data_IF_628204206590
#
_entry.id   IF_628204206590
#
_cell.length_a   1.000
_cell.length_b   1.000
_cell.length_c   1.000
_cell.angle_alpha   90.00
_cell.angle_beta   90.00
_cell.angle_gamma   90.00
#
_symmetry.space_group_name_H-M   'P 1'
#
loop_
_entity.id
_entity.type
_entity.pdbx_description
1 polymer ?
#
# COMPACT_ATOMS: atom_id res chain seq x y z
N UNK A 1 18.73 -11.10 14.50
CA UNK A 1 17.38 -11.41 14.04
C UNK A 1 17.60 -12.25 12.71
N UNK A 2 16.99 -13.21 11.77
CA UNK A 2 17.43 -14.17 10.88
C UNK A 2 15.85 -13.57 10.40
N UNK A 3 16.53 -12.54 8.69
CA UNK A 3 15.62 -11.75 8.18
C UNK A 3 15.11 -13.21 7.09
N UNK A 4 13.61 -13.30 6.65
CA UNK A 4 13.48 -13.99 5.89
C UNK A 4 13.93 -13.74 4.71
N UNK A 5 14.34 -14.88 3.89
CA UNK A 5 14.71 -14.87 2.94
C UNK A 5 13.67 -14.00 1.73
N UNK A 6 13.78 -13.34 1.01
CA UNK A 6 12.77 -12.18 -0.28
C UNK A 6 12.22 -13.46 -1.02
N UNK A 7 10.60 -12.91 -1.61
CA UNK A 7 9.76 -13.60 -2.04
C UNK A 7 9.44 -13.06 -3.37
N UNK A 8 9.18 -14.28 -4.33
CA UNK A 8 9.03 -13.70 -5.80
C UNK A 8 7.72 -13.08 -5.68
N UNK A 9 7.23 -11.90 -6.25
CA UNK A 9 6.21 -10.95 -6.34
C UNK A 9 5.07 -11.51 -6.89
N UNK A 10 5.31 -12.12 -8.34
CA UNK A 10 4.96 -12.93 -9.05
C UNK A 10 4.10 -14.14 -8.73
N UNK A 11 5.18 -15.02 -7.64
CA UNK A 11 4.60 -16.02 -7.22
C UNK A 11 3.75 -16.27 -6.15
N UNK A 12 3.80 -15.22 -5.33
CA UNK A 12 3.07 -14.65 -4.55
C UNK A 12 1.72 -14.27 -5.30
N UNK A 13 1.71 -13.76 -6.05
CA UNK A 13 0.55 -13.08 -6.51
C UNK A 13 -0.38 -13.84 -7.16
N UNK A 14 0.29 -15.35 -7.77
CA UNK A 14 -0.19 -16.38 -8.42
C UNK A 14 -1.16 -16.88 -7.66
N UNK A 15 -0.19 -17.32 -5.74
CA UNK A 15 -1.25 -18.02 -5.20
C UNK A 15 -2.24 -17.22 -4.74
N UNK A 16 -2.36 -15.81 -3.93
CA UNK A 16 -3.13 -15.01 -3.94
C UNK A 16 -4.33 -15.12 -4.63
N UNK A 17 -4.26 -14.96 -5.64
CA UNK A 17 -5.33 -15.05 -6.93
C UNK A 17 -6.04 -16.46 -6.61
N UNK A 18 -5.37 -17.16 -6.73
CA UNK A 18 -5.79 -18.57 -6.45
C UNK A 18 -6.37 -19.01 -5.76
N UNK A 19 -6.44 -18.11 -4.27
CA UNK A 19 -6.69 -18.55 -2.70
C UNK A 19 -8.14 -17.85 -3.12
N UNK A 20 -8.28 -16.43 -3.70
CA UNK A 20 -9.24 -15.56 -3.90
C UNK A 20 -10.34 -16.03 -4.26
N UNK A 21 -11.64 -16.47 -3.96
CA UNK A 21 -12.90 -16.42 -5.40
C UNK A 21 -12.77 -15.86 -6.23
N UNK A 22 -13.06 -16.75 -7.20
CA UNK A 22 -13.09 -15.94 -8.39
C UNK A 22 -13.81 -14.44 -9.30
N UNK A 23 -15.50 -15.25 -8.42
CA UNK A 23 -16.28 -13.88 -8.61
C UNK A 23 -16.29 -12.80 -7.92
N UNK A 24 -14.91 -12.78 -6.98
CA UNK A 24 -14.47 -11.87 -5.85
C UNK A 24 -13.66 -11.14 -6.68
N UNK A 25 -12.95 -11.52 -8.03
CA UNK A 25 -11.51 -10.82 -7.88
C UNK A 25 -11.26 -9.54 -8.84
N UNK A 26 -12.39 -9.16 -9.43
CA UNK A 26 -12.64 -8.06 -10.18
C UNK A 26 -12.99 -6.86 -9.05
N UNK A 27 -13.20 -7.33 -7.42
CA UNK A 27 -13.74 -6.34 -6.85
C UNK A 27 -12.30 -6.15 -5.95
N UNK A 28 -11.05 -6.65 -6.35
CA UNK A 28 -9.62 -6.75 -5.26
C UNK A 28 -9.19 -5.97 -6.11
N UNK A 29 -8.27 -4.72 -5.31
CA UNK A 29 -6.80 -4.05 -5.88
C UNK A 29 -5.60 -4.92 -4.61
N UNK A 30 -4.97 -5.68 -5.10
CA UNK A 30 -3.34 -5.54 -4.35
C UNK A 30 -2.86 -4.64 -4.01
N UNK A 31 -2.44 -3.60 -3.29
CA UNK A 31 -1.46 -2.84 -2.57
C UNK A 31 -0.35 -2.82 -1.93
N UNK A 32 0.46 -2.02 -1.66
CA UNK A 32 1.58 -2.19 -0.41
C UNK A 32 3.11 -2.93 -1.73
N UNK A 33 3.82 -3.77 -0.87
CA UNK A 33 5.10 -4.33 -1.13
C UNK A 33 4.34 -5.07 -2.49
N UNK A 34 3.09 -5.78 -2.72
CA UNK A 34 3.11 -6.71 -3.56
C UNK A 34 3.04 -6.18 -4.66
N UNK A 35 1.82 -5.50 -4.65
CA UNK A 35 1.69 -4.48 -5.94
C UNK A 35 2.87 -4.57 -6.67
N UNK A 36 3.60 -3.04 -5.93
CA UNK A 36 5.05 -2.98 -6.33
C UNK A 36 5.68 -4.33 -7.04
N UNK A 37 5.86 -4.68 -6.08
CA UNK A 37 6.74 -6.04 -6.74
C UNK A 37 6.81 -6.50 -7.56
N UNK A 38 5.37 -6.63 -8.12
CA UNK A 38 4.64 -7.31 -8.88
C UNK A 38 4.87 -6.57 -10.43
N UNK A 39 4.06 -5.40 -10.10
CA UNK A 39 4.90 -3.95 -11.49
C UNK A 39 5.92 -3.95 -12.05
N UNK A 40 7.17 -4.07 -10.80
CA UNK A 40 8.14 -3.69 -11.01
C UNK A 40 9.59 -5.04 -11.74
N UNK A 41 8.85 -6.27 -10.51
CA UNK A 41 10.28 -7.39 -10.92
C UNK A 41 8.89 -8.83 -11.24
N UNK A 42 7.60 -8.66 -12.00
CA UNK A 42 7.21 -9.97 -12.20
C UNK A 42 8.25 -10.59 -13.60
N UNK A 43 8.43 -9.65 -13.92
CA UNK A 43 9.42 -10.70 -15.31
C UNK A 43 10.99 -10.63 -15.03
N UNK A 44 11.40 -10.65 -13.95
CA UNK A 44 12.43 -10.88 -13.55
C UNK A 44 13.18 -11.64 -11.74
N UNK A 45 13.04 -12.64 -12.26
CA UNK A 45 13.41 -14.24 -11.18
C UNK A 45 14.23 -13.84 -10.21
N UNK A 46 15.04 -12.90 -10.61
CA UNK A 46 16.72 -12.54 -9.76
C UNK A 46 15.97 -11.77 -8.28
N UNK A 47 14.74 -11.14 -8.63
CA UNK A 47 14.20 -9.69 -7.96
C UNK A 47 13.19 -10.69 -7.28
N UNK A 48 13.62 -10.18 -5.68
CA UNK A 48 12.66 -10.66 -4.97
C UNK A 48 12.37 -9.71 -4.07
N UNK A 49 10.45 -9.20 -3.16
CA UNK A 49 10.68 -8.51 -1.82
C UNK A 49 10.20 -9.22 -0.71
N UNK A 50 10.73 -8.29 0.68
CA UNK A 50 10.37 -9.02 1.75
C UNK A 50 9.54 -8.41 2.24
N UNK A 51 8.57 -9.26 2.36
CA UNK A 51 6.85 -8.46 2.70
C UNK A 51 6.54 -9.95 3.21
N UNK A 52 5.16 -9.23 5.03
CA UNK A 52 4.69 -10.44 5.34
C UNK A 52 3.26 -10.15 5.46
N UNK A 53 2.92 -9.27 5.01
CA UNK A 53 1.69 -8.47 5.26
C UNK A 53 1.50 -8.28 3.28
N UNK A 54 0.15 -8.86 2.73
CA UNK A 54 -0.91 -9.12 1.60
C UNK A 54 -1.45 -8.27 1.79
N UNK A 55 -1.38 -7.10 1.10
CA UNK A 55 -2.71 -6.13 1.25
C UNK A 55 -3.59 -6.20 -0.05
N UNK A 56 -5.10 -6.57 0.47
CA UNK A 56 -5.97 -7.15 -0.37
C UNK A 56 -7.07 -5.92 -0.03
N UNK A 57 -6.93 -4.34 -0.60
CA UNK A 57 -8.10 -3.64 -0.88
C UNK A 57 -9.58 -4.12 -1.66
N UNK A 58 -10.75 -4.32 -1.17
CA UNK A 58 -11.88 -4.58 -1.97
C UNK A 58 -12.27 -3.06 -2.16
N UNK A 59 -12.56 -2.93 -3.77
CA UNK A 59 -13.59 -2.15 -4.41
C UNK A 59 -14.63 -2.01 -5.25
N UNK A 60 -16.07 -1.56 -5.50
CA UNK A 60 -15.90 -0.12 -4.52
C UNK A 60 -16.05 -0.33 -3.22
N UNK A 61 -16.13 1.11 -2.41
CA UNK A 61 -16.92 0.65 -0.64
C UNK A 61 -18.03 -0.06 -0.31
N UNK A 62 -19.02 0.03 -1.47
CA UNK A 62 -20.25 -0.22 -1.24
C UNK A 62 -20.29 -1.54 -1.22
N UNK A 63 -19.41 -2.50 -1.96
CA UNK A 63 -18.91 -3.89 -1.67
C UNK A 63 -18.26 -4.44 -0.90
N UNK A 64 -17.49 -3.58 -0.05
CA UNK A 64 -16.23 -3.61 0.62
C UNK A 64 -16.49 -5.03 1.66
N UNK A 65 -17.52 -4.61 2.63
CA UNK A 65 -17.78 -5.33 3.77
C UNK A 65 -18.33 -6.90 3.12
N UNK A 66 -18.87 -6.76 2.36
CA UNK A 66 -19.99 -7.94 1.83
C UNK A 66 -18.84 -8.58 1.31
N UNK A 67 -17.87 -7.99 0.45
CA UNK A 67 -17.17 -9.12 -0.58
C UNK A 67 -16.07 -9.69 0.71
N UNK A 68 -15.43 -8.81 1.38
CA UNK A 68 -14.92 -8.91 2.73
C UNK A 68 -15.00 -10.46 3.43
N UNK A 69 -16.50 -10.66 3.49
CA UNK A 69 -17.11 -11.50 4.48
C UNK A 69 -17.13 -12.98 3.48
N UNK A 70 -16.90 -12.63 2.62
CA UNK A 70 -17.45 -13.54 1.10
C UNK A 70 -15.86 -14.01 1.10
N UNK A 71 -15.16 -13.54 1.10
CA UNK A 71 -13.25 -14.14 0.83
C UNK A 71 -13.19 -14.71 2.25
N UNK A 72 -13.61 -13.75 3.35
CA UNK A 72 -13.16 -14.37 4.73
C UNK A 72 -13.15 -15.99 4.85
N UNK A 73 -14.71 -16.46 4.70
CA UNK A 73 -15.87 -17.62 4.83
C UNK A 73 -14.67 -18.21 3.89
N UNK A 74 -14.51 -18.04 2.36
CA UNK A 74 -14.02 -19.46 1.87
C UNK A 74 -12.70 -19.43 2.48
N UNK A 75 -11.31 -18.20 2.46
CA UNK A 75 -10.22 -18.71 2.89
C UNK A 75 -10.39 -19.89 4.36
N UNK A 76 -10.95 -19.36 5.22
CA UNK A 76 -11.11 -20.32 6.44
C UNK A 76 -11.90 -21.60 6.02
N UNK A 77 -12.42 -21.88 5.36
CA UNK A 77 -13.12 -23.05 4.70
C UNK A 77 -12.34 -23.91 4.17
N UNK A 78 -11.25 -22.98 3.60
CA UNK A 78 -10.03 -24.07 2.55
C UNK A 78 -8.79 -23.69 3.55
N UNK A 79 -9.04 -24.23 4.42
CA UNK A 79 -7.69 -24.40 5.89
C UNK A 79 -7.12 -23.17 6.05
N UNK A 80 -7.50 -21.84 5.48
CA UNK A 80 -6.41 -20.73 6.19
C UNK A 80 -7.18 -20.37 7.48
N UNK A 81 -5.95 -20.18 8.35
CA UNK A 81 -5.42 -19.57 9.83
C UNK A 81 -5.99 -18.01 9.98
N UNK A 82 -6.53 -17.52 10.90
CA UNK A 82 -5.96 -16.21 11.85
C UNK A 82 -5.08 -16.26 12.12
N UNK A 83 -4.17 -15.27 11.57
CA UNK A 83 -2.50 -14.85 12.10
C UNK A 83 -2.23 -15.28 13.87
N UNK A 84 -1.90 -16.29 13.97
CA UNK A 84 -1.31 -16.50 15.13
C UNK A 84 -0.77 -15.69 15.96
N UNK A 85 -0.41 -16.10 17.34
CA UNK A 85 0.55 -15.00 17.55
C UNK A 85 1.16 -13.84 18.37
N UNK A 86 -0.49 -13.14 18.42
CA UNK A 86 -0.35 -12.22 18.63
C UNK A 86 -2.00 -11.96 19.91
N UNK A 87 -2.50 -10.74 20.37
CA UNK A 87 -3.41 -10.65 21.05
C UNK A 87 -4.94 -10.48 20.01
N UNK A 88 -4.65 -10.75 18.76
CA UNK A 88 -5.61 -10.83 17.94
C UNK A 88 -5.58 -12.05 17.00
N UNK A 89 -5.75 -13.29 17.51
CA UNK A 89 -5.50 -14.28 16.84
C UNK A 89 -6.88 -15.14 16.91
N UNK A 90 -7.99 -14.38 17.82
CA UNK A 90 -9.12 -14.70 17.52
C UNK A 90 -10.46 -13.93 17.51
N UNK A 91 -11.84 -15.05 16.63
CA UNK A 91 -12.51 -13.85 16.21
C UNK A 91 -12.89 -13.36 17.97
N UNK A 92 -13.88 -11.92 17.33
CA UNK A 92 -14.50 -11.20 18.15
C UNK A 92 -15.92 -11.90 18.32
N UNK A 93 -17.07 -10.89 19.14
CA UNK A 93 -18.14 -11.12 19.47
C UNK A 93 -19.00 -10.14 18.91
N UNK A 94 -20.14 -10.55 18.93
CA UNK A 94 -21.49 -9.35 17.92
C UNK A 94 -21.82 -7.51 18.77
N UNK A 95 -21.15 -8.00 19.84
CA UNK A 95 -21.22 -6.74 20.13
C UNK A 95 -20.12 -5.69 20.33
N UNK A 96 -18.98 -6.12 20.32
CA UNK A 96 -17.73 -5.41 20.24
C UNK A 96 -17.45 -4.37 19.17
N UNK A 97 -17.10 -3.18 19.36
CA UNK A 97 -17.13 -2.20 18.27
C UNK A 97 -15.91 -2.48 17.42
N UNK A 98 -16.62 -2.26 16.00
CA UNK A 98 -15.06 -2.31 14.90
C UNK A 98 -13.92 -2.19 14.99
N UNK A 99 -13.46 -0.85 16.27
CA UNK A 99 -12.33 -0.96 16.15
C UNK A 99 -11.53 -1.28 17.53
N UNK A 100 -12.32 -2.69 17.84
CA UNK A 100 -12.11 -3.25 19.21
C UNK A 100 -12.01 -5.01 18.39
N UNK A 101 -12.27 -5.13 17.18
CA UNK A 101 -12.48 -6.55 16.21
C UNK A 101 -10.97 -7.02 15.61
N UNK A 102 -10.32 -8.05 15.96
CA UNK A 102 -9.78 -8.69 15.12
C UNK A 102 -9.40 -8.26 13.62
N UNK A 103 -8.64 -7.48 13.07
CA UNK A 103 -8.36 -7.14 11.74
C UNK A 103 -8.09 -8.60 10.75
N UNK A 104 -9.15 -9.42 9.73
CA UNK A 104 -8.91 -10.31 8.74
C UNK A 104 -7.24 -10.46 8.51
N UNK A 105 -6.34 -11.59 9.30
CA UNK A 105 -5.37 -11.09 8.41
C UNK A 105 -4.96 -12.73 8.38
N UNK A 106 -4.90 -13.59 7.42
CA UNK A 106 -5.43 -15.09 7.14
C UNK A 106 -3.57 -15.36 6.49
N UNK A 107 -3.30 -16.71 7.06
CA UNK A 107 -2.30 -17.13 6.64
C UNK A 107 -2.60 -18.62 6.00
N UNK A 108 -1.84 -19.08 4.60
CA UNK A 108 -2.23 -20.03 4.10
C UNK A 108 -1.52 -20.99 4.93
N UNK A 109 -2.26 -22.63 4.34
CA UNK A 109 -2.02 -23.41 5.28
C UNK A 109 -1.15 -24.39 4.80
N UNK A 110 -0.19 -23.85 3.74
CA UNK A 110 1.56 -24.34 3.58
C UNK A 110 2.10 -23.61 4.44
N UNK A 111 1.78 -22.32 4.73
CA UNK A 111 3.22 -22.08 5.69
C UNK A 111 2.92 -20.20 6.29
N UNK A 112 3.37 -19.63 6.72
CA UNK A 112 3.41 -18.76 7.93
C UNK A 112 3.96 -17.22 7.64
N UNK A 113 4.70 -17.68 6.54
CA UNK A 113 5.91 -16.36 5.79
C UNK A 113 5.06 -15.21 5.08
N UNK A 114 3.90 -15.39 5.16
CA UNK A 114 2.59 -14.20 5.02
C UNK A 114 1.69 -14.70 5.29
N UNK A 115 0.71 -13.24 5.48
CA UNK A 115 -0.80 -13.26 5.39
C UNK A 115 -1.44 -12.26 4.40
N UNK A 116 -2.37 -13.17 4.17
CA UNK A 116 -3.51 -11.84 3.57
C UNK A 116 -4.04 -10.57 4.46
N UNK A 117 -3.69 -9.49 4.86
CA UNK A 117 -4.88 -8.00 5.08
C UNK A 117 -5.78 -8.25 4.20
N UNK A 118 -7.19 -8.14 5.13
CA UNK A 118 -8.36 -7.26 3.82
C UNK A 118 -8.45 -5.92 4.34
N UNK A 119 -8.50 -5.20 3.49
CA UNK A 119 -8.86 -3.68 3.47
C UNK A 119 -10.13 -3.62 2.80
N UNK A 120 -11.08 -2.14 2.90
CA UNK A 120 -11.84 -2.02 2.17
C UNK A 120 -11.36 -0.43 1.37
N UNK A 121 -11.75 -0.21 0.68
CA UNK A 121 -11.89 1.06 -0.46
C UNK A 121 -12.48 2.10 0.99
N UNK A 122 -12.04 3.29 0.67
CA UNK A 122 -12.73 3.93 1.88
C UNK A 122 -14.17 4.37 0.99
N UNK A 123 -15.06 5.11 1.94
CA UNK A 123 -16.40 6.15 1.45
C UNK A 123 -15.99 7.17 0.76
N UNK A 124 -16.88 7.79 -0.01
CA UNK A 124 -16.47 8.93 -0.22
C UNK A 124 -15.86 10.54 0.95
N UNK A 125 -14.82 10.87 0.33
CA UNK A 125 -14.18 11.52 1.17
C UNK A 125 -14.73 12.77 1.43
N UNK A 126 -14.64 12.82 3.07
CA UNK A 126 -15.49 14.01 3.87
C UNK A 126 -14.72 14.89 4.47
N UNK A 127 -14.04 16.31 4.25
CA UNK A 127 -13.34 16.91 5.45
C UNK A 127 -13.72 16.55 6.66
N UNK A 128 -12.44 16.64 7.52
CA UNK A 128 -12.66 16.21 9.13
C UNK A 128 -13.43 15.06 9.44
N UNK A 129 -13.09 13.64 8.51
CA UNK A 129 -14.10 12.41 8.78
C UNK A 129 -12.52 11.90 9.26
N UNK A 130 -12.82 11.05 10.45
CA UNK A 130 -11.26 10.07 10.11
C UNK A 130 -10.83 9.56 9.35
N UNK A 131 -9.38 9.63 9.32
CA UNK A 131 -8.42 9.17 8.07
C UNK A 131 -8.66 7.60 8.36
N UNK A 132 -8.66 7.16 9.34
CA UNK A 132 -8.87 5.63 9.61
C UNK A 132 -10.40 4.64 9.97
N UNK A 133 -11.36 4.31 9.16
CA UNK A 133 -12.13 3.65 9.17
C UNK A 133 -12.07 2.20 9.54
N UNK A 134 -13.14 1.70 10.42
CA UNK A 134 -13.36 -0.09 11.06
C UNK A 134 -14.85 -0.34 10.56
N UNK A 135 -15.14 -1.18 10.01
CA UNK A 135 -15.85 -2.16 9.25
C UNK A 135 -16.11 -3.03 9.66
N UNK A 136 -17.11 -3.80 10.89
CA UNK A 136 -17.05 -5.43 11.33
C UNK A 136 -17.87 -6.53 9.60
N UNK A 137 -16.78 -7.14 9.95
CA UNK A 137 -17.25 -8.12 8.93
C UNK A 137 -17.61 -9.56 9.68
N UNK A 138 -18.85 -9.68 9.56
CA UNK A 138 -19.41 -11.16 10.54
C UNK A 138 -18.98 -12.45 9.54
N UNK A 139 -19.06 -13.15 10.23
CA UNK A 139 -18.62 -14.43 9.34
C UNK A 139 -19.17 -15.66 10.46
N UNK A 140 -19.41 -16.65 9.87
CA UNK A 140 -19.84 -18.05 10.60
C UNK A 140 -19.04 -18.51 12.08
N UNK A 141 -17.94 -18.12 12.51
CA UNK A 141 -16.67 -18.29 13.02
C UNK A 141 -16.57 -17.31 13.95
N UNK A 142 -17.25 -15.87 13.90
CA UNK A 142 -17.44 -14.91 14.67
C UNK A 142 -17.11 -13.51 13.83
N UNK A 143 -16.99 -12.59 14.86
CA UNK A 143 -16.54 -10.93 13.89
C UNK A 143 -14.88 -10.69 14.13
N UNK A 144 -15.25 -10.05 13.14
CA UNK A 144 -13.63 -9.69 12.37
C UNK A 144 -13.81 -7.96 12.02
N UNK A 145 -13.00 -6.99 11.65
CA UNK A 145 -12.70 -5.80 11.40
C UNK A 145 -12.01 -6.03 9.88
N UNK A 146 -12.41 -4.89 8.97
CA UNK A 146 -11.72 -4.27 8.37
C UNK A 146 -11.05 -3.22 7.97
N UNK A 147 -10.55 -2.53 7.78
CA UNK A 147 -9.99 -1.12 7.93
C UNK A 147 -9.97 -0.54 6.69
N UNK A 148 -10.63 0.87 6.77
CA UNK A 148 -10.04 1.69 5.16
C UNK A 148 -9.55 3.07 5.77
N UNK A 149 -8.63 3.79 4.67
CA UNK A 149 -7.67 4.65 5.15
C UNK A 149 -8.10 5.92 3.52
N UNK A 150 -8.28 6.69 4.24
CA UNK A 150 -8.93 7.70 3.33
C UNK A 150 -8.51 7.98 2.21
N UNK A 151 -6.91 8.18 2.08
CA UNK A 151 -6.08 7.98 1.07
C UNK A 151 -6.23 7.04 0.06
N UNK A 152 -6.36 6.11 0.34
CA UNK A 152 -6.23 4.52 -0.46
C UNK A 152 -7.84 4.92 -1.02
N UNK A 153 -8.44 5.76 -1.64
CA UNK A 153 -9.16 6.26 -2.76
C UNK A 153 -8.46 6.50 -4.14
N UNK A 154 -6.98 6.87 -4.05
CA UNK A 154 -6.36 6.66 -5.17
C UNK A 154 -5.82 5.66 -5.88
N UNK A 155 -6.33 4.27 -5.09
CA UNK A 155 -5.72 2.92 -5.14
C UNK A 155 -7.07 2.47 -6.37
N UNK A 156 -8.00 3.19 -6.11
CA UNK A 156 -9.26 2.72 -7.24
C UNK A 156 -9.31 3.41 -8.38
N UNK A 157 -8.65 4.82 -8.72
CA UNK A 157 -7.93 5.44 -9.98
C UNK A 157 -7.23 4.58 -10.87
N UNK A 158 -7.85 3.99 -11.59
CA UNK A 158 -7.51 3.22 -12.63
C UNK A 158 -6.99 2.06 -12.51
N UNK A 159 -6.73 1.53 -11.43
CA UNK A 159 -5.76 0.29 -10.79
C UNK A 159 -5.48 -0.43 -12.45
N UNK A 160 -4.25 -0.93 -12.47
CA UNK A 160 -3.36 -1.86 -13.63
C UNK A 160 -3.80 -2.92 -13.54
N UNK A 161 -4.38 -3.68 -13.90
CA UNK A 161 -5.36 -4.99 -14.75
C UNK A 161 -3.57 -6.04 -14.64
N UNK A 162 -3.96 -7.19 -14.34
CA UNK A 162 -2.51 -8.39 -13.88
C UNK A 162 -3.34 -9.67 -15.13
N UNK A 163 -2.95 -10.60 -15.56
CA UNK A 163 -3.43 -11.86 -16.17
C UNK A 163 -3.95 -12.67 -15.11
N UNK A 164 -3.97 -11.98 -14.17
CA UNK A 164 -4.91 -13.17 -12.91
C UNK A 164 -6.05 -13.01 -12.52
N UNK A 165 -6.71 -11.77 -12.92
CA UNK A 165 -7.85 -11.29 -13.07
C UNK A 165 -8.49 -10.50 -11.63
N UNK A 166 -7.43 -10.25 -11.06
CA UNK A 166 -6.93 -9.78 -9.81
C UNK A 166 -6.20 -8.08 -10.70
N UNK A 167 -6.62 -6.58 -10.00
CA UNK A 167 -5.63 -5.32 -10.41
C UNK A 167 -4.94 -5.12 -9.33
N UNK A 168 -3.45 -4.29 -9.44
CA UNK A 168 -3.06 -3.51 -8.35
C UNK A 168 -2.55 -2.13 -8.49
N UNK A 169 -2.86 -1.82 -7.24
CA UNK A 169 -2.30 -0.62 -7.29
C UNK A 169 -1.43 0.33 -7.90
N UNK A 170 -1.85 1.28 -9.04
CA UNK A 170 -0.81 2.45 -9.30
C UNK A 170 0.43 2.99 -8.57
N UNK A 171 1.57 2.48 -8.90
CA UNK A 171 2.82 3.24 -8.32
C UNK A 171 2.46 4.30 -7.81
N UNK A 172 2.13 5.13 -8.74
CA UNK A 172 2.39 6.45 -8.28
C UNK A 172 0.96 7.08 -8.01
N UNK A 173 0.10 6.03 -7.51
CA UNK A 173 -1.43 6.34 -6.63
C UNK A 173 -0.87 6.25 -4.74
N UNK A 174 -0.01 4.63 -4.89
CA UNK A 174 0.43 4.47 -3.51
C UNK A 174 1.33 5.45 -3.21
N UNK A 175 2.35 6.23 -4.04
CA UNK A 175 3.20 7.19 -3.84
C UNK A 175 2.64 8.52 -3.37
N UNK A 176 1.32 8.64 -4.00
CA UNK A 176 0.58 9.86 -3.19
C UNK A 176 -0.25 9.48 -1.96
N UNK A 177 -0.75 8.57 -2.09
CA UNK A 177 -1.33 8.15 -0.83
C UNK A 177 -0.51 8.79 1.07
N UNK A 178 0.73 8.03 0.24
CA UNK A 178 1.82 8.05 1.55
C UNK A 178 1.97 9.10 1.96
N UNK A 179 2.51 10.09 0.67
CA UNK A 179 2.81 11.92 0.83
C UNK A 179 1.47 12.39 1.64
N UNK A 180 0.33 12.45 1.28
CA UNK A 180 -0.41 12.81 1.52
C UNK A 180 -1.07 12.77 2.98
N UNK A 181 -0.63 11.39 3.58
CA UNK A 181 -0.94 10.67 4.60
C UNK A 181 -0.16 11.31 5.58
N UNK A 182 1.37 11.21 5.41
CA UNK A 182 2.13 11.71 5.95
C UNK A 182 2.79 13.32 5.23
N UNK A 183 2.16 14.37 5.62
CA UNK A 183 2.18 15.82 5.65
C UNK A 183 3.41 16.27 6.43
N UNK A 184 3.79 15.16 7.43
CA UNK A 184 4.74 15.86 8.15
C UNK A 184 5.05 14.57 9.01
N UNK A 185 6.61 14.51 9.84
CA UNK A 185 7.19 13.31 10.22
C UNK A 185 6.67 12.96 11.71
N UNK A 186 5.67 11.84 11.99
CA UNK A 186 5.42 11.57 13.08
C UNK A 186 5.78 11.33 14.08
N UNK A 187 5.23 10.97 15.22
CA UNK A 187 5.90 10.43 16.21
C UNK A 187 5.86 8.79 16.20
N UNK A 188 4.79 8.38 15.40
CA UNK A 188 4.21 7.29 15.90
C UNK A 188 5.19 6.26 14.93
N UNK A 189 5.47 4.82 16.18
CA UNK A 189 6.48 4.14 15.83
C UNK A 189 5.54 2.74 15.37
N UNK A 190 5.82 2.23 14.30
CA UNK A 190 5.74 0.53 13.94
C UNK A 190 5.46 -0.74 14.71
N UNK A 191 4.83 -0.93 14.91
CA UNK A 191 4.68 -2.35 15.94
C UNK A 191 5.49 -3.23 16.08
N UNK A 192 5.91 -3.53 17.26
CA UNK A 192 7.15 -4.32 17.25
C UNK A 192 8.48 -3.91 16.51
N UNK A 193 8.75 -2.49 16.69
CA UNK A 193 10.27 -1.87 16.01
C UNK A 193 10.46 -0.60 16.69
N UNK A 194 11.48 0.28 17.17
CA UNK A 194 11.36 1.26 16.95
C UNK A 194 11.55 2.48 15.39
N UNK A 195 11.07 2.14 14.65
CA UNK A 195 11.08 2.83 13.50
C UNK A 195 9.51 3.45 13.45
N UNK A 196 9.46 4.92 13.00
CA UNK A 196 8.82 5.66 12.93
C UNK A 196 7.83 5.46 11.27
N UNK A 197 6.62 4.95 11.69
CA UNK A 197 5.86 5.08 10.43
C UNK A 197 5.40 6.12 9.48
N UNK A 198 6.53 7.27 9.54
CA UNK A 198 6.31 8.48 8.61
C UNK A 198 7.53 7.93 7.30
N UNK A 199 8.66 7.61 8.54
CA UNK A 199 9.67 7.36 7.20
C UNK A 199 9.44 6.14 6.55
N UNK A 200 8.77 4.98 6.96
CA UNK A 200 8.40 3.66 6.35
C UNK A 200 7.85 4.19 5.21
N UNK A 201 6.72 5.25 5.43
CA UNK A 201 5.90 5.35 4.25
C UNK A 201 6.58 6.53 3.28
N UNK A 202 6.63 7.57 3.86
CA UNK A 202 7.35 8.15 2.87
C UNK A 202 9.10 7.70 2.10
N UNK A 203 9.77 7.01 2.74
CA UNK A 203 10.88 6.19 2.17
C UNK A 203 10.12 5.32 0.93
N UNK A 204 8.71 4.56 1.14
CA UNK A 204 8.35 4.15 0.45
C UNK A 204 7.79 4.80 -1.08
N UNK A 205 7.60 6.11 -0.81
CA UNK A 205 8.02 6.99 -2.02
C UNK A 205 8.81 7.28 -2.89
N UNK A 206 10.21 7.23 -2.18
CA UNK A 206 11.43 7.14 -2.87
C UNK A 206 11.60 6.09 -3.23
N UNK A 207 11.42 4.76 -2.70
CA UNK A 207 11.83 3.53 -3.54
C UNK A 207 11.08 3.32 -4.56
N UNK A 208 9.75 3.58 -4.84
CA UNK A 208 8.78 3.78 -5.91
C UNK A 208 9.36 4.83 -6.94
N UNK A 209 10.03 5.62 -6.82
CA UNK A 209 10.32 6.85 -7.50
C UNK A 209 11.44 5.81 -8.27
N UNK A 210 12.59 5.62 -7.10
CA UNK A 210 13.83 4.92 -7.81
C UNK A 210 13.51 3.54 -8.87
N UNK A 211 12.75 3.29 -8.43
CA UNK A 211 12.29 1.78 -9.58
C UNK A 211 11.68 2.24 -10.62
N UNK A 212 11.09 2.96 -10.91
CA UNK A 212 9.74 3.69 -11.98
C UNK A 212 11.03 4.44 -12.92
N UNK A 213 12.19 5.33 -12.48
CA UNK A 213 13.38 5.47 -13.12
C UNK A 213 14.40 4.76 -13.63
N UNK A 214 14.47 3.72 -12.98
CA UNK A 214 15.20 2.17 -13.40
C UNK A 214 14.82 1.58 -14.29
N UNK A 215 13.23 1.85 -14.46
CA UNK A 215 12.78 0.92 -15.07
C UNK A 215 12.61 1.56 -16.71
N UNK A 216 12.26 3.27 -16.43
CA UNK A 216 12.10 3.93 -18.07
C UNK A 216 13.56 4.25 -18.22
N UNK A 217 15.17 3.96 -17.77
CA UNK A 217 16.21 4.14 -18.29
C UNK A 217 16.75 2.32 -19.02
N UNK A 218 15.73 1.36 -18.11
CA UNK A 218 16.08 -0.30 -19.39
C UNK A 218 14.63 0.05 -20.27
N UNK A 219 13.59 0.64 -20.23
CA UNK A 219 12.51 0.20 -21.41
C UNK A 219 12.81 1.16 -22.35
N UNK A 220 13.57 2.74 -22.18
CA UNK A 220 13.47 4.20 -22.82
C UNK A 220 11.78 4.33 -22.63
N UNK A 221 10.98 4.15 -21.15
CA UNK A 221 9.87 4.49 -21.18
C UNK A 221 9.68 6.32 -20.70
N UNK A 222 8.83 6.24 -20.28
CA UNK A 222 8.61 8.00 -19.80
C UNK A 222 7.68 8.02 -18.28
N UNK A 223 7.65 6.89 -18.25
CA UNK A 223 6.35 6.42 -16.94
C UNK A 223 6.58 7.40 -15.73
N UNK A 224 7.63 7.56 -14.88
CA UNK A 224 7.62 9.04 -13.66
C UNK A 224 8.01 10.22 -14.58
N UNK A 225 7.77 10.32 -15.55
CA UNK A 225 7.68 11.86 -16.03
C UNK A 225 5.67 11.96 -16.08
N UNK A 226 5.04 11.00 -15.81
CA UNK A 226 3.68 10.88 -16.26
C UNK A 226 3.11 11.03 -14.82
N UNK A 227 3.49 11.15 -13.71
CA UNK A 227 3.16 10.85 -12.20
C UNK A 227 2.74 12.17 -12.30
N UNK A 228 3.20 13.00 -12.07
CA UNK A 228 2.76 14.61 -11.88
C UNK A 228 1.02 15.26 -12.22
N UNK A 229 0.89 14.18 -13.55
CA UNK A 229 -0.16 14.36 -14.24
C UNK A 229 -1.00 13.18 -13.99
N UNK A 230 -0.68 12.21 -13.89
CA UNK A 230 -1.86 11.64 -13.46
C UNK A 230 -2.67 11.46 -12.15
N UNK A 231 -1.14 11.57 -11.29
CA UNK A 231 -1.35 11.92 -9.85
C UNK A 231 -2.57 13.57 -9.51
N UNK A 232 -2.28 14.81 -10.40
CA UNK A 232 -3.88 15.68 -10.70
C UNK A 232 -4.40 15.07 -10.86
N UNK A 233 -5.19 14.36 -12.31
CA UNK A 233 -5.89 13.50 -12.25
C UNK A 233 -6.59 12.78 -11.50
N UNK A 234 -6.11 12.10 -10.83
CA UNK A 234 -6.37 11.01 -9.36
C UNK A 234 -7.22 12.33 -8.48
N UNK A 235 -6.41 13.01 -7.82
CA UNK A 235 -6.95 14.04 -7.13
C UNK A 235 -8.28 15.32 -7.05
N UNK A 236 -7.93 14.82 -8.67
CA UNK A 236 -9.50 15.89 -9.33
C UNK A 236 -10.79 14.53 -9.12
N UNK A 237 -10.45 13.43 -9.83
CA UNK A 237 -11.51 12.20 -9.93
C UNK A 237 -11.85 12.24 -8.96
N UNK A 238 -10.93 11.99 -7.44
CA UNK A 238 -10.95 11.24 -6.08
C UNK A 238 -11.60 12.53 -4.65
N UNK A 239 -11.02 13.61 -4.83
CA UNK A 239 -11.23 14.16 -3.99
C UNK A 239 -11.25 15.90 -4.83
N UNK A 240 -12.41 16.00 -5.93
CA UNK A 240 -12.65 17.39 -6.69
C UNK A 240 -12.53 18.44 -5.49
N UNK A 241 -12.88 18.78 -4.70
CA UNK A 241 -12.90 19.64 -3.93
C UNK A 241 -12.16 20.57 -3.02
N UNK A 242 -11.57 19.21 -2.51
CA UNK A 242 -9.63 19.71 -1.93
C UNK A 242 -8.47 19.15 -3.17
N UNK A 243 -8.54 18.76 -4.31
CA UNK A 243 -7.65 18.59 -5.01
C UNK A 243 -6.55 20.00 -5.34
N UNK A 244 -6.89 21.13 -5.17
CA UNK A 244 -6.00 21.44 -5.23
C UNK A 244 -5.06 21.98 -3.84
N UNK A 245 -6.03 22.16 -2.50
CA UNK A 245 -5.08 22.04 -1.73
C UNK A 245 -4.18 20.65 -0.98
N UNK A 246 -4.56 19.55 -1.43
CA UNK A 246 -3.94 18.48 -1.74
C UNK A 246 -2.87 17.98 -2.57
N UNK A 247 -2.80 18.66 -3.72
CA UNK A 247 -1.63 18.63 -4.52
C UNK A 247 -0.33 19.79 -3.82
N UNK A 248 -1.19 21.08 -3.08
CA UNK A 248 0.09 21.82 -3.04
C UNK A 248 0.97 21.37 -1.46
N UNK A 249 0.57 20.29 -0.81
CA UNK A 249 0.74 19.74 0.49
C UNK A 249 1.68 18.38 0.36
N UNK A 250 1.35 17.93 -0.98
CA UNK A 250 1.41 16.38 -1.49
C UNK A 250 3.18 16.56 -0.48
N UNK A 251 3.74 17.11 -1.35
CA UNK A 251 5.26 17.34 -0.84
C UNK A 251 5.78 17.50 0.67
N UNK A 252 5.14 18.22 1.43
CA UNK A 252 5.62 18.78 2.58
C UNK A 252 6.68 17.38 3.78
N UNK A 253 6.03 16.00 3.43
CA UNK A 253 6.76 15.23 4.64
C UNK A 253 8.08 14.74 3.65
N UNK A 254 8.08 14.70 1.90
CA UNK A 254 9.08 14.21 1.86
C UNK A 254 10.14 15.28 2.14
N UNK A 255 10.12 16.49 1.83
CA UNK A 255 10.86 17.98 2.41
C UNK A 255 11.49 17.65 3.41
N UNK A 256 10.81 17.49 4.71
CA UNK A 256 11.10 17.52 5.65
C UNK A 256 12.18 15.84 5.74
N UNK A 257 11.35 14.93 5.20
CA UNK A 257 12.24 13.72 5.43
C UNK A 257 14.16 13.79 4.37
N UNK A 258 13.93 14.61 3.55
CA UNK A 258 15.36 14.76 3.13
C UNK A 258 16.06 15.98 3.90
N UNK A 259 15.62 16.67 4.91
CA UNK A 259 16.03 17.49 5.39
C UNK A 259 16.70 16.62 6.97
N UNK A 260 16.20 15.78 7.47
CA UNK A 260 16.66 14.92 8.56
C UNK A 260 17.47 13.66 7.80
N UNK A 261 18.71 13.80 8.29
CA UNK A 261 19.72 12.71 7.89
C UNK A 261 18.94 10.81 8.48
N UNK A 262 18.81 11.28 9.74
CA UNK A 262 18.41 10.16 10.68
C UNK A 262 17.31 9.98 10.27
N UNK A 263 16.31 10.43 9.24
CA UNK A 263 14.53 10.09 9.49
C UNK A 263 15.13 9.20 7.72
N UNK A 264 15.82 9.74 7.22
CA UNK A 264 16.14 9.39 5.84
C UNK A 264 17.16 7.77 5.34
N UNK A 265 18.10 8.34 6.27
CA UNK A 265 18.74 6.56 7.00
C UNK A 265 17.75 5.51 7.29
N UNK A 266 16.78 5.68 8.10
CA UNK A 266 15.76 4.87 9.44
C UNK A 266 14.95 4.43 7.58
N UNK A 267 14.55 5.39 6.61
CA UNK A 267 13.49 5.05 5.80
C UNK A 267 14.27 4.13 4.73
N UNK A 268 15.63 4.57 4.27
CA UNK A 268 16.18 3.76 3.26
C UNK A 268 16.51 2.26 3.82
N UNK A 269 17.11 2.58 5.13
CA UNK A 269 16.47 0.91 5.94
C UNK A 269 15.98 0.33 6.08
N UNK A 270 14.48 1.00 5.88
CA UNK A 270 13.20 -0.04 6.14
C UNK A 270 13.14 -0.44 4.66
N UNK A 271 13.40 0.39 3.56
CA UNK A 271 13.19 -0.11 2.34
C UNK A 271 14.19 -0.93 1.94
N UNK A 272 15.48 -1.00 2.37
CA UNK A 272 16.43 -2.10 1.67
C UNK A 272 15.80 -3.53 2.84
N UNK A 273 15.65 -3.42 3.41
CA UNK A 273 14.76 -4.70 3.97
C UNK A 273 13.68 -5.26 3.62
N UNK A 274 12.89 -4.56 3.02
CA UNK A 274 11.39 -4.41 2.00
C UNK A 274 11.39 -4.80 1.07
N UNK A 275 10.73 -3.65 0.21
CA UNK A 275 10.85 -3.61 -1.25
C UNK A 275 12.48 -3.60 -2.38
N UNK A 276 13.26 -3.13 -1.56
CA UNK A 276 14.33 -2.90 -2.75
C UNK A 276 15.43 -3.94 -1.74
N UNK A 277 14.83 -5.30 -1.27
CA UNK A 277 15.64 -6.16 -0.47
C UNK A 277 16.43 -7.07 -1.88
N UNK A 278 16.65 -6.80 -2.95
CA UNK A 278 17.23 -7.39 -4.15
C UNK A 278 17.68 -6.24 -4.85
N UNK A 279 18.28 -5.18 -4.52
CA UNK A 279 18.70 -3.92 -4.77
C UNK A 279 19.71 -3.71 -3.80
N UNK A 280 19.42 -3.32 -2.50
CA UNK A 280 20.56 -2.95 -1.37
C UNK A 280 20.83 -1.55 -2.10
N UNK A 281 20.26 -0.11 -1.89
CA UNK A 281 20.74 0.69 -2.70
C UNK A 281 21.42 1.66 -1.59
N UNK A 282 22.15 2.26 -2.22
CA UNK A 282 22.98 3.25 -1.20
C UNK A 282 21.90 4.54 -0.45
N UNK A 283 22.89 5.45 0.02
CA UNK A 283 22.32 6.57 0.69
C UNK A 283 22.11 7.73 -0.39
N UNK A 284 23.66 8.02 -0.86
CA UNK A 284 23.58 8.60 -2.13
C UNK A 284 22.44 8.76 -3.22
N UNK A 285 22.35 7.30 -4.03
CA UNK A 285 21.01 7.32 -4.56
C UNK A 285 19.65 7.11 -4.04
N UNK A 286 19.71 6.95 -2.81
CA UNK A 286 18.22 7.47 -2.10
C UNK A 286 17.62 8.86 -2.10
N UNK A 287 18.94 9.58 -1.49
CA UNK A 287 18.89 11.28 -1.77
C UNK A 287 18.32 11.26 -2.73
N UNK A 288 19.44 11.34 -4.00
CA UNK A 288 19.41 12.07 -5.42
C UNK A 288 17.71 11.77 -5.30
N UNK A 289 16.92 10.30 -5.35
CA UNK A 289 15.90 10.23 -6.28
C UNK A 289 14.86 11.27 -5.24
N UNK A 290 15.08 11.26 -3.87
CA UNK A 290 14.33 12.35 -3.35
C UNK A 290 14.61 13.79 -3.91
N UNK A 291 15.27 14.10 -4.06
CA UNK A 291 15.34 15.37 -4.80
C UNK A 291 14.54 15.46 -6.30
N UNK A 292 14.93 14.38 -6.68
CA UNK A 292 14.50 14.02 -8.32
C UNK A 292 12.37 14.01 -7.92
N UNK A 293 11.78 13.45 -7.18
CA UNK A 293 10.78 13.11 -6.82
C UNK A 293 10.47 15.05 -6.16
N UNK A 294 11.28 15.68 -5.80
CA UNK A 294 10.58 17.25 -5.57
C UNK A 294 10.44 18.15 -7.28
N UNK A 295 11.82 18.04 -7.51
CA UNK A 295 11.58 18.63 -8.92
C UNK A 295 10.80 17.75 -10.25
N UNK A 296 10.78 17.03 -9.84
CA UNK A 296 10.04 16.16 -11.85
C UNK A 296 8.60 15.82 -11.06
N UNK A 297 8.38 15.53 -9.76
CA UNK A 297 6.67 15.38 -9.37
C UNK A 297 6.18 16.16 -8.50
N UNK A 298 7.04 16.30 -7.31
CA UNK A 298 5.84 17.51 -5.79
C UNK A 298 6.05 18.67 -6.73
N UNK A 299 7.12 19.11 -7.34
CA UNK A 299 7.06 20.67 -7.88
C UNK A 299 5.88 20.78 -8.95
N UNK A 300 5.68 20.00 -10.40
CA UNK A 300 5.01 20.38 -11.38
C UNK A 300 3.29 19.35 -10.42
N UNK A 301 3.32 18.73 -9.61
CA UNK A 301 1.98 18.37 -8.68
C UNK A 301 1.52 20.18 -8.18
N UNK A 302 2.45 20.19 -8.04
CA UNK A 302 1.85 22.27 -6.99
C UNK A 302 1.82 23.18 -7.77
N UNK A 303 2.21 22.92 -9.09
CA UNK A 303 2.07 23.71 -10.51
C UNK A 303 0.92 23.66 -11.30
N UNK A 304 0.51 22.38 -11.34
CA UNK A 304 -0.73 22.19 -11.65
C UNK A 304 -2.25 22.39 -10.17
N UNK A 305 -1.47 22.39 -9.65
CA UNK A 305 -2.99 23.05 -8.24
C UNK A 305 -3.14 24.18 -7.91
N UNK A 306 -1.83 25.16 -8.59
CA UNK A 306 -2.18 26.70 -8.48
C UNK A 306 -2.15 27.51 -10.27
N UNK A 307 -2.33 26.82 -10.93
CA UNK A 307 -2.74 27.36 -12.55
C UNK A 307 -4.56 26.80 -12.84
N UNK A 308 -4.77 25.43 -12.54
CA UNK A 308 -6.07 24.68 -13.03
C UNK A 308 -7.28 25.60 -11.74
#
# INVERSE_FOLDING_TARGET
>A
MKLAPPVSPKEVLVQVANALPQDCRQDVIIIGSLAAGYHFFADDGSKGIRTKDIDCMFSPHAKAVAVAAKVTERLLQAKWTQRQGTEWSAPGGPNEAPDKLPMVRLQPPTGSEWFIELLGAPDAYQSGAPMKQYHAVKTNVGYFAICSFGFLALAEWEPLPTTLEVRIARPEMMALANMLHHERIGAEIMSGTNWKRANKDLGRVLALAYLAVAQDRKNEGADFDEWAPRMWSALNAKFPEQARELALRAGNGIRLLLKSPADLDQALAICNLGLLASLDIDSHAFAATGRRVIEEVIEPLEQLGRTS
#
